data_IF_989672901930
#
_entry.id   IF_989672901930
#
_cell.length_a   1.000
_cell.length_b   1.000
_cell.length_c   1.000
_cell.angle_alpha   90.00
_cell.angle_beta   90.00
_cell.angle_gamma   90.00
#
_symmetry.space_group_name_H-M   'P 1'
#
loop_
_entity.id
_entity.type
_entity.pdbx_description
1 polymer ?
#
# COMPACT_ATOMS: atom_id res chain seq x y z
N UNK A 1 -52.20 45.52 25.80
CA UNK A 1 -50.89 44.65 25.74
C UNK A 1 -50.73 43.41 24.93
N UNK A 2 -50.30 42.93 23.71
CA UNK A 2 -50.18 41.97 23.18
C UNK A 2 -50.79 41.45 22.35
N UNK A 3 -49.85 40.88 21.12
CA UNK A 3 -50.25 40.63 19.45
C UNK A 3 -51.19 39.55 19.24
N UNK A 4 -51.98 39.92 18.57
CA UNK A 4 -51.76 39.58 16.64
C UNK A 4 -51.79 37.89 16.53
N UNK A 5 -53.00 37.00 15.74
CA UNK A 5 -53.03 37.26 14.46
C UNK A 5 -52.86 36.24 13.74
N UNK A 6 -52.77 35.27 13.26
CA UNK A 6 -54.08 34.90 11.99
C UNK A 6 -54.20 33.29 11.75
N UNK A 7 -55.07 33.01 11.56
CA UNK A 7 -55.90 31.65 10.80
C UNK A 7 -55.14 31.29 9.57
N UNK A 8 -55.26 30.34 9.70
CA UNK A 8 -55.39 28.77 8.38
C UNK A 8 -54.44 28.78 7.00
N UNK A 9 -54.44 27.57 6.28
CA UNK A 9 -55.11 25.97 6.19
C UNK A 9 -54.48 25.12 5.73
N UNK A 10 -55.31 24.10 6.11
CA UNK A 10 -54.33 23.08 5.15
C UNK A 10 -54.85 22.50 3.95
N UNK A 11 -54.44 21.95 2.69
CA UNK A 11 -54.81 21.52 1.75
C UNK A 11 -54.03 19.94 1.46
N UNK A 12 -55.00 19.41 0.03
CA UNK A 12 -55.07 18.17 -0.04
C UNK A 12 -53.84 17.50 -0.79
N UNK A 13 -53.92 16.32 -1.01
CA UNK A 13 -53.38 15.00 -2.18
C UNK A 13 -54.02 15.86 -3.67
N UNK A 14 -53.19 15.98 -4.78
CA UNK A 14 -53.25 15.33 -5.83
C UNK A 14 -52.69 14.92 -6.41
N UNK A 15 -52.89 13.31 -7.26
CA UNK A 15 -51.32 12.75 -8.08
C UNK A 15 -51.82 13.27 -9.83
N UNK A 16 -51.07 13.27 -10.41
CA UNK A 16 -51.81 13.48 -12.10
C UNK A 16 -50.48 13.57 -12.94
N UNK A 17 -50.84 13.14 -14.32
CA UNK A 17 -49.76 12.10 -15.46
C UNK A 17 -48.72 13.10 -16.00
N UNK A 18 -47.72 12.33 -16.38
CA UNK A 18 -46.60 12.53 -17.55
C UNK A 18 -47.38 13.70 -18.67
N UNK A 19 -45.75 14.63 -18.97
CA UNK A 19 -45.76 15.28 -19.97
C UNK A 19 -43.98 14.85 -20.53
N UNK A 20 -44.40 14.44 -21.76
CA UNK A 20 -43.26 14.03 -22.58
C UNK A 20 -42.11 15.70 -22.64
N UNK A 21 -40.54 15.66 -22.78
CA UNK A 21 -40.16 16.80 -23.46
C UNK A 21 -38.48 16.53 -23.27
N UNK A 22 -38.22 16.50 -24.63
CA UNK A 22 -36.51 15.86 -24.88
C UNK A 22 -35.84 17.20 -23.72
N UNK A 23 -34.34 16.39 -23.13
CA UNK A 23 -33.14 16.85 -23.52
C UNK A 23 -32.48 15.95 -23.20
N UNK A 24 -31.06 15.17 -23.90
CA UNK A 24 -30.21 14.72 -23.25
C UNK A 24 -28.94 15.86 -23.65
N UNK A 25 -28.34 16.32 -22.64
CA UNK A 25 -27.39 15.50 -21.96
C UNK A 25 -26.89 15.10 -20.60
N UNK A 26 -26.41 14.03 -19.99
CA UNK A 26 -25.53 14.03 -19.18
C UNK A 26 -24.92 12.78 -19.32
N UNK A 27 -23.81 12.67 -20.28
CA UNK A 27 -22.63 11.69 -19.97
C UNK A 27 -22.17 11.68 -18.76
N UNK A 28 -22.55 10.80 -17.91
CA UNK A 28 -21.85 10.95 -16.77
C UNK A 28 -20.96 10.48 -16.94
N UNK A 29 -19.51 11.45 -16.79
CA UNK A 29 -18.62 11.67 -16.20
C UNK A 29 -17.83 11.23 -15.06
N UNK A 30 -17.69 9.57 -15.02
CA UNK A 30 -17.02 8.98 -14.33
C UNK A 30 -15.53 9.52 -13.48
N UNK A 31 -16.38 10.82 -12.47
CA UNK A 31 -14.52 11.22 -11.82
C UNK A 31 -13.53 9.98 -11.32
N UNK A 32 -12.62 9.87 -11.87
CA UNK A 32 -11.91 9.09 -11.53
C UNK A 32 -10.98 9.62 -10.54
N UNK A 33 -11.80 9.07 -9.16
CA UNK A 33 -10.80 9.75 -7.99
C UNK A 33 -9.36 9.53 -8.44
N UNK A 34 -9.11 10.49 -8.95
CA UNK A 34 -7.28 9.94 -7.97
C UNK A 34 -6.78 9.26 -7.47
N UNK A 35 -6.69 8.54 -7.31
CA UNK A 35 -5.83 7.44 -6.11
C UNK A 35 -4.83 8.09 -5.64
N UNK A 36 -4.99 8.62 -4.41
CA UNK A 36 -4.14 9.05 -3.55
C UNK A 36 -2.70 8.35 -3.49
N UNK A 37 -1.29 9.28 -3.44
CA UNK A 37 -0.21 8.14 -3.34
C UNK A 37 0.09 7.64 -1.71
N UNK A 38 0.35 6.77 -1.81
CA UNK A 38 0.30 5.46 -0.55
C UNK A 38 1.38 6.04 0.33
N UNK A 39 0.80 5.88 1.40
CA UNK A 39 1.68 5.88 2.55
C UNK A 39 2.56 4.80 2.78
N UNK A 40 3.91 5.40 3.02
CA UNK A 40 4.73 4.32 3.33
C UNK A 40 4.62 3.25 4.75
N UNK A 41 4.41 4.18 6.04
CA UNK A 41 4.06 3.08 6.82
C UNK A 41 3.10 2.62 6.99
N UNK A 42 1.99 2.52 6.47
CA UNK A 42 0.47 1.89 6.09
C UNK A 42 1.04 0.89 5.40
N UNK A 43 1.56 1.13 3.75
CA UNK A 43 2.48 -0.13 3.38
C UNK A 43 2.49 -0.88 4.48
N UNK A 44 4.22 -0.46 4.56
CA UNK A 44 5.09 -1.43 5.68
C UNK A 44 4.55 -2.30 6.77
N UNK A 45 3.76 -1.98 7.27
CA UNK A 45 3.16 -2.06 8.11
C UNK A 45 2.40 -3.35 7.20
N UNK A 46 1.16 -3.16 6.58
CA UNK A 46 0.37 -3.85 5.58
C UNK A 46 0.96 -5.14 5.12
N UNK A 47 2.30 -4.93 4.69
CA UNK A 47 3.46 -5.77 3.89
C UNK A 47 3.81 -6.46 4.64
N UNK A 48 4.08 -6.75 5.76
CA UNK A 48 4.58 -7.40 7.15
C UNK A 48 3.60 -8.47 7.35
N UNK A 49 2.48 -7.89 7.53
CA UNK A 49 1.03 -8.79 8.25
C UNK A 49 -0.09 -9.53 7.61
N UNK A 50 0.11 -9.11 5.81
CA UNK A 50 -0.78 -9.30 4.84
C UNK A 50 0.34 -10.53 3.72
N UNK A 51 0.37 -11.38 3.97
CA UNK A 51 1.04 -12.18 2.98
C UNK A 51 0.42 -12.04 1.58
N UNK A 52 -0.86 -12.22 1.41
CA UNK A 52 -1.43 -11.96 -0.33
C UNK A 52 -1.36 -10.56 -0.42
N UNK A 53 -0.92 -9.28 0.23
CA UNK A 53 -0.66 -8.05 -0.21
C UNK A 53 0.83 -8.43 -0.06
N UNK A 54 1.94 -8.94 0.62
CA UNK A 54 3.30 -8.58 0.44
C UNK A 54 3.26 -9.60 -0.94
N UNK A 55 2.77 -10.33 -1.60
CA UNK A 55 2.95 -11.08 -3.08
C UNK A 55 2.21 -10.00 -4.16
N UNK A 56 1.73 -9.25 -3.58
CA UNK A 56 1.31 -8.74 -4.59
C UNK A 56 1.96 -7.37 -4.96
N UNK A 57 2.68 -7.24 -3.35
CA UNK A 57 3.85 -6.15 -3.96
C UNK A 57 4.98 -6.21 -4.28
N UNK A 58 5.47 -7.27 -4.60
CA UNK A 58 6.79 -7.62 -5.22
C UNK A 58 6.66 -7.58 -6.75
N UNK A 59 7.77 -6.58 -7.25
CA UNK A 59 7.73 -6.04 -8.22
C UNK A 59 8.84 -7.41 -9.28
N UNK A 60 8.44 -8.26 -9.91
CA UNK A 60 8.90 -9.10 -10.76
C UNK A 60 10.00 -8.52 -12.10
N UNK A 61 11.37 -9.20 -11.87
CA UNK A 61 11.82 -9.61 -11.33
C UNK A 61 12.60 -8.61 -10.25
N UNK A 62 12.59 -9.19 -9.44
CA UNK A 62 12.96 -8.22 -8.42
C UNK A 62 14.73 -8.84 -7.97
N UNK A 63 15.19 -7.32 -8.05
CA UNK A 63 16.92 -7.64 -8.06
C UNK A 63 17.62 -8.01 -6.91
N UNK A 64 18.65 -9.10 -6.94
CA UNK A 64 18.74 -9.41 -5.46
C UNK A 64 18.88 -11.20 -5.79
N UNK A 65 19.17 -11.47 -4.62
CA UNK A 65 19.26 -13.17 -4.47
C UNK A 65 19.54 -13.68 -3.46
N UNK A 66 19.03 -14.58 -3.24
CA UNK A 66 19.37 -15.73 -2.35
C UNK A 66 20.65 -16.42 -2.34
N UNK A 67 21.31 -15.72 -1.83
CA UNK A 67 22.79 -16.23 -1.71
C UNK A 67 23.21 -17.31 -0.46
N UNK A 68 23.62 -18.36 -0.34
CA UNK A 68 23.90 -19.58 0.61
C UNK A 68 25.33 -20.42 -0.09
N UNK A 69 25.23 -20.86 1.17
CA UNK A 69 27.42 -21.59 0.51
C UNK A 69 26.41 -22.48 -0.42
N UNK A 70 25.66 -22.94 -0.92
CA UNK A 70 25.48 -24.01 -1.65
C UNK A 70 25.27 -23.36 -3.14
N UNK A 71 24.49 -22.31 -3.10
CA UNK A 71 24.51 -21.27 -4.35
C UNK A 71 23.89 -20.22 -4.66
N UNK A 72 23.57 -19.36 -5.65
CA UNK A 72 23.09 -18.14 -5.53
C UNK A 72 21.70 -18.96 -6.47
N UNK A 73 20.19 -18.21 -5.89
CA UNK A 73 19.08 -18.44 -6.74
C UNK A 73 18.68 -17.03 -6.41
N UNK A 74 18.20 -16.94 -7.87
CA UNK A 74 17.07 -15.75 -8.62
C UNK A 74 15.88 -15.64 -7.79
N UNK A 75 15.40 -14.68 -6.78
CA UNK A 75 13.82 -14.60 -6.76
C UNK A 75 13.21 -14.47 -7.65
N UNK A 76 12.29 -15.66 -7.13
CA UNK A 76 11.36 -15.93 -8.03
C UNK A 76 9.66 -15.75 -7.08
N UNK A 77 8.46 -15.48 -7.41
CA UNK A 77 7.43 -15.93 -6.98
C UNK A 77 7.23 -17.35 -5.69
N UNK A 78 8.08 -18.57 -6.41
CA UNK A 78 8.21 -19.71 -5.90
C UNK A 78 9.16 -19.98 -4.66
N UNK A 79 10.10 -19.28 -5.14
CA UNK A 79 11.02 -19.09 -3.88
C UNK A 79 10.76 -17.90 -2.90
N UNK A 80 10.10 -16.93 -2.79
CA UNK A 80 10.00 -15.92 -2.04
C UNK A 80 9.45 -16.27 -0.90
N UNK A 81 10.08 -16.15 0.27
CA UNK A 81 9.99 -16.46 1.60
C UNK A 81 9.16 -15.04 2.09
N UNK A 82 8.16 -15.02 3.01
CA UNK A 82 7.14 -14.01 3.57
C UNK A 82 7.78 -13.61 4.61
N UNK A 83 8.17 -11.99 4.52
CA UNK A 83 8.96 -11.12 5.66
C UNK A 83 8.05 -10.62 6.29
N UNK A 84 8.06 -11.08 7.63
CA UNK A 84 7.02 -10.79 8.85
C UNK A 84 7.77 -10.09 9.70
N UNK A 85 8.78 -9.70 9.95
CA UNK A 85 9.76 -8.90 10.72
C UNK A 85 10.04 -7.77 9.79
N UNK A 86 9.38 -6.71 10.75
CA UNK A 86 9.64 -5.29 10.30
C UNK A 86 11.28 -4.71 10.54
N UNK A 87 12.01 -3.70 9.97
CA UNK A 87 13.47 -3.88 10.03
C UNK A 87 12.96 -2.55 12.08
N UNK A 88 12.13 -1.99 12.38
CA UNK A 88 11.88 -1.25 13.53
C UNK A 88 11.87 -2.71 14.60
N UNK A 89 11.29 -4.09 14.16
CA UNK A 89 10.95 -4.71 15.31
C UNK A 89 12.27 -5.90 15.42
N UNK A 90 13.43 -5.38 15.11
CA UNK A 90 14.60 -6.02 15.24
C UNK A 90 15.19 -6.23 16.36
N UNK A 91 15.43 -7.36 16.78
CA UNK A 91 16.48 -7.22 18.28
C UNK A 91 17.69 -6.86 17.82
N UNK A 92 18.45 -5.61 18.11
CA UNK A 92 19.18 -5.50 18.47
C UNK A 92 20.94 -5.54 19.40
N UNK A 93 20.62 -6.80 20.30
CA UNK A 93 21.72 -7.38 20.87
C UNK A 93 22.33 -8.08 20.10
N UNK A 94 21.85 -8.80 18.99
CA UNK A 94 23.02 -9.74 18.02
C UNK A 94 23.20 -9.38 16.46
N UNK A 95 21.81 -8.37 16.27
CA UNK A 95 21.57 -7.89 14.82
C UNK A 95 21.85 -6.48 14.94
N UNK A 96 22.66 -5.99 14.02
CA UNK A 96 22.85 -4.50 13.61
C UNK A 96 21.74 -4.26 12.32
N UNK A 97 21.32 -3.12 12.16
CA UNK A 97 20.37 -2.72 11.12
C UNK A 97 20.77 -1.29 11.03
N UNK A 98 20.42 -0.90 9.73
CA UNK A 98 20.08 0.49 9.11
C UNK A 98 19.49 0.82 8.12
N UNK A 99 18.54 2.28 7.92
CA UNK A 99 18.04 2.48 6.95
C UNK A 99 18.10 3.42 6.16
N UNK A 100 17.46 3.50 5.24
CA UNK A 100 17.15 5.09 4.42
C UNK A 100 15.76 5.42 4.14
N UNK A 101 15.37 5.99 4.57
CA UNK A 101 14.30 6.30 4.15
C UNK A 101 13.73 7.83 2.87
N UNK A 102 13.59 7.75 2.10
CA UNK A 102 13.25 8.83 1.05
C UNK A 102 11.35 9.32 0.79
N UNK A 103 11.01 10.07 0.07
CA UNK A 103 9.44 10.11 -0.20
C UNK A 103 9.24 8.90 -1.46
N UNK A 104 10.59 8.33 -2.03
CA UNK A 104 10.35 7.94 -3.56
C UNK A 104 10.79 6.31 -3.07
N UNK A 105 11.65 5.98 -1.77
CA UNK A 105 12.50 4.86 -2.08
C UNK A 105 12.37 5.02 -0.40
N UNK A 106 12.74 3.53 -0.14
CA UNK A 106 13.40 3.03 1.44
C UNK A 106 14.11 1.47 1.65
N UNK A 107 14.96 1.80 2.25
CA UNK A 107 16.53 0.76 2.07
C UNK A 107 16.65 -0.14 3.70
N UNK A 108 16.51 -0.98 3.40
CA UNK A 108 16.79 -1.58 5.15
C UNK A 108 17.99 -2.51 4.86
N UNK A 109 18.61 -2.55 5.82
CA UNK A 109 20.01 -3.38 5.91
C UNK A 109 19.77 -4.04 7.23
N UNK A 110 20.01 -4.79 7.13
CA UNK A 110 20.52 -6.11 8.76
C UNK A 110 21.22 -7.22 8.16
N UNK A 111 21.98 -7.49 9.23
CA UNK A 111 23.10 -8.52 9.47
C UNK A 111 23.68 -8.45 11.12
N UNK A 112 24.59 -9.78 10.76
CA UNK A 112 25.00 -10.35 12.02
C UNK A 112 26.28 -10.21 11.85
N UNK A 113 27.73 -9.27 12.02
CA UNK A 113 28.82 -9.44 12.21
C UNK A 113 29.68 -10.29 12.33
N UNK A 114 30.32 -10.45 11.57
CA UNK A 114 31.24 -11.74 11.03
C UNK A 114 30.39 -13.12 11.15
N UNK A 115 28.98 -13.13 10.62
CA UNK A 115 28.95 -14.89 10.16
C UNK A 115 28.88 -14.56 8.83
N UNK A 116 28.65 -13.82 8.21
CA UNK A 116 28.02 -14.15 6.92
C UNK A 116 26.67 -13.78 6.72
N UNK A 117 26.03 -13.48 7.70
CA UNK A 117 24.53 -13.41 7.55
C UNK A 117 23.68 -11.92 7.12
N UNK A 118 23.52 -11.70 6.26
CA UNK A 118 23.28 -10.55 6.29
C UNK A 118 21.68 -10.53 5.20
N UNK A 119 20.46 -9.25 5.34
CA UNK A 119 19.51 -9.64 4.40
C UNK A 119 19.48 -7.56 3.95
N UNK A 120 19.18 -7.35 2.82
CA UNK A 120 19.21 -6.28 2.30
C UNK A 120 18.66 -6.01 1.16
N UNK A 121 17.28 -5.05 1.58
CA UNK A 121 16.34 -5.10 0.82
C UNK A 121 15.90 -3.61 0.37
N UNK A 122 15.48 -3.13 -0.86
CA UNK A 122 14.75 -1.95 -1.16
C UNK A 122 12.97 -1.97 -1.92
N UNK A 123 12.28 -0.91 -1.39
CA UNK A 123 11.24 -0.53 -1.78
C UNK A 123 11.42 0.43 -2.41
N UNK A 124 10.62 0.75 -3.87
CA UNK A 124 10.32 2.22 -4.54
C UNK A 124 9.06 2.38 -4.53
N UNK A 125 8.39 3.48 -4.33
CA UNK A 125 7.36 3.98 -4.74
C UNK A 125 6.95 4.14 -6.15
N UNK A 126 6.61 2.92 -7.02
CA UNK A 126 6.12 3.04 -8.49
C UNK A 126 4.89 3.54 -8.75
N UNK A 127 4.63 4.89 -9.50
CA UNK A 127 3.38 5.24 -9.84
C UNK A 127 3.25 6.12 -8.65
N UNK A 128 2.03 5.31 -7.54
CA UNK A 128 1.44 6.00 -6.43
C UNK A 128 1.02 4.54 -5.19
N UNK A 129 2.12 3.38 -5.57
CA UNK A 129 2.15 2.55 -4.66
C UNK A 129 3.46 1.71 -4.48
N UNK A 130 3.53 1.54 -3.37
CA UNK A 130 4.90 0.73 -2.79
C UNK A 130 4.97 -0.65 -3.14
N UNK A 131 6.20 -0.95 -3.62
CA UNK A 131 6.73 -1.98 -4.25
C UNK A 131 8.16 -2.54 -3.15
N UNK A 132 8.38 -3.88 -3.26
CA UNK A 132 9.74 -4.43 -3.13
C UNK A 132 10.38 -4.68 -4.39
N UNK A 133 11.46 -3.88 -4.73
CA UNK A 133 12.08 -4.01 -5.89
C UNK A 133 13.52 -5.03 -5.96
N UNK A 134 13.82 -4.98 -4.84
CA UNK A 134 15.54 -5.78 -4.77
C UNK A 134 15.74 -6.15 -3.37
N UNK A 135 15.61 -7.30 -3.19
CA UNK A 135 16.40 -8.17 -2.06
C UNK A 135 17.65 -9.09 -2.02
N UNK A 136 18.48 -8.92 -1.36
CA UNK A 136 19.96 -9.69 -1.33
C UNK A 136 19.58 -10.40 0.51
N UNK A 137 19.68 -11.83 0.18
CA UNK A 137 19.94 -11.95 1.88
C UNK A 137 20.66 -13.21 1.66
N UNK A 138 21.99 -13.00 1.78
CA UNK A 138 23.35 -13.63 2.24
C UNK A 138 23.44 -14.52 3.26
N UNK A 139 23.88 -15.70 3.71
CA UNK A 139 23.86 -16.95 4.33
C UNK A 139 25.06 -17.96 4.05
N UNK A 140 26.08 -17.19 4.35
CA UNK A 140 28.02 -17.35 3.77
C UNK A 140 28.65 -18.40 4.60
#
# INVERSE_FOLDING_TARGET
MGLLWLSLPGCHTKKEAVNASKANPEETATKSKSKAVEDFDQFYNRFHNDSTFQMSRLKFPIGGASVDVDGTEQWTKKNWHIMKTKIYDIDTTQYKVTYHKTPLEFTQHVWIPDTGFSSKCRFELIGKKWYLVYCLDENL
#
